data_IF_242422895965
#
_entry.id   IF_242422895965
#
_cell.length_a   1.000
_cell.length_b   1.000
_cell.length_c   1.000
_cell.angle_alpha   90.00
_cell.angle_beta   90.00
_cell.angle_gamma   90.00
#
_symmetry.space_group_name_H-M   'P 1'
#
loop_
_entity.id
_entity.type
_entity.pdbx_description
1 polymer ?
#
# COMPACT_ATOMS: atom_id res chain seq x y z
N UNK A 1 4.14 0.34 -3.49
CA UNK A 1 4.84 1.45 -2.35
C UNK A 1 5.85 2.42 -3.38
N UNK A 2 5.89 3.46 -2.33
CA UNK A 2 7.15 4.44 -3.10
C UNK A 2 8.00 4.60 -2.16
N UNK A 3 9.55 4.95 -2.64
CA UNK A 3 10.50 5.02 -1.76
C UNK A 3 10.37 6.62 -2.06
N UNK A 4 10.95 7.37 -0.58
CA UNK A 4 11.30 8.35 -0.41
C UNK A 4 13.00 8.89 -0.77
N UNK A 5 13.17 10.16 -0.82
CA UNK A 5 14.61 10.29 -1.05
C UNK A 5 15.41 10.10 0.03
N UNK A 6 14.85 9.57 1.47
CA UNK A 6 15.44 9.41 2.56
C UNK A 6 15.54 7.94 2.47
N UNK A 7 15.05 7.29 1.66
CA UNK A 7 15.21 5.75 1.97
C UNK A 7 14.11 4.76 2.45
N UNK A 8 13.02 5.84 2.92
CA UNK A 8 12.01 5.34 3.84
C UNK A 8 10.93 5.23 2.38
N UNK A 9 10.07 4.40 2.95
CA UNK A 9 8.92 4.02 2.02
C UNK A 9 7.45 4.09 2.47
N UNK A 10 6.43 4.93 1.51
CA UNK A 10 5.19 5.16 1.66
C UNK A 10 4.27 4.09 0.58
N UNK A 11 3.21 3.50 1.75
CA UNK A 11 2.08 2.99 1.34
C UNK A 11 0.91 4.54 0.55
N UNK A 12 0.47 4.08 -1.04
CA UNK A 12 0.08 5.17 -1.17
C UNK A 12 -1.16 4.11 -1.71
N UNK A 13 -2.18 4.58 -1.47
CA UNK A 13 -3.59 4.17 -1.92
C UNK A 13 -3.92 4.88 -3.20
N UNK A 14 -4.28 4.49 -4.42
CA UNK A 14 -4.19 5.06 -5.57
C UNK A 14 -5.60 4.49 -6.35
N UNK A 15 -6.57 3.63 -5.15
CA UNK A 15 -8.19 3.51 -5.83
C UNK A 15 -7.82 2.06 -6.02
N UNK A 16 -9.37 1.64 -6.37
CA UNK A 16 -9.10 0.39 -6.16
C UNK A 16 -9.04 0.08 -7.56
N UNK A 17 -8.45 -1.77 -7.41
CA UNK A 17 -7.97 -2.69 -8.70
C UNK A 17 -9.17 -3.69 -8.88
N UNK A 18 -9.58 -3.60 -9.80
CA UNK A 18 -10.76 -4.86 -10.50
C UNK A 18 -9.93 -5.97 -10.53
N UNK A 19 -10.90 -6.77 -10.22
CA UNK A 19 -10.29 -8.41 -9.84
C UNK A 19 -9.33 -8.59 -11.41
N UNK A 20 -9.82 -8.38 -12.76
CA UNK A 20 -9.29 -9.09 -13.89
C UNK A 20 -7.92 -8.22 -13.68
N UNK A 21 -7.92 -7.05 -13.46
CA UNK A 21 -6.43 -6.17 -12.97
C UNK A 21 -5.56 -6.73 -11.81
N UNK A 22 -5.80 -7.32 -11.15
CA UNK A 22 -4.78 -7.64 -9.89
C UNK A 22 -3.58 -7.98 -10.05
N UNK A 23 -3.19 -8.29 -11.43
CA UNK A 23 -1.95 -9.02 -11.88
C UNK A 23 -1.38 -7.32 -11.93
N UNK A 24 -0.23 -7.12 -11.32
CA UNK A 24 0.43 -6.06 -11.74
C UNK A 24 1.04 -5.52 -13.06
N UNK A 25 1.49 -6.75 -13.98
CA UNK A 25 1.83 -6.63 -14.99
C UNK A 25 0.52 -6.30 -16.13
N UNK A 26 -0.55 -6.40 -15.64
CA UNK A 26 -2.05 -5.55 -16.72
C UNK A 26 -2.31 -4.28 -16.41
N UNK A 27 -1.65 -3.45 -15.46
CA UNK A 27 -2.17 -2.18 -14.96
C UNK A 27 -0.26 -1.48 -15.06
N UNK A 28 0.07 -1.27 -16.24
CA UNK A 28 2.01 -0.54 -16.48
C UNK A 28 1.44 0.98 -16.37
N UNK A 29 0.06 1.26 -16.61
CA UNK A 29 0.39 2.80 -15.88
C UNK A 29 0.81 3.07 -14.23
N UNK A 30 0.08 1.97 -13.72
CA UNK A 30 0.36 1.88 -11.92
C UNK A 30 1.72 1.64 -11.93
N UNK A 31 2.69 1.18 -12.48
CA UNK A 31 4.12 0.98 -12.55
C UNK A 31 5.23 1.89 -13.16
N UNK A 32 4.81 3.23 -12.11
CA UNK A 32 5.65 4.26 -12.91
C UNK A 32 7.07 4.16 -12.50
N UNK A 33 7.49 4.12 -13.84
CA UNK A 33 9.43 4.58 -13.30
C UNK A 33 9.97 5.81 -12.79
N UNK A 34 11.27 5.94 -12.70
CA UNK A 34 11.75 7.59 -11.89
C UNK A 34 10.78 8.21 -10.73
N UNK A 35 11.10 9.30 -10.70
CA UNK A 35 10.22 10.80 -9.53
C UNK A 35 9.38 11.06 -9.59
N UNK A 36 8.22 10.80 -8.85
CA UNK A 36 7.32 11.38 -9.02
C UNK A 36 6.37 12.06 -8.04
N UNK A 37 6.08 13.21 -8.31
CA UNK A 37 4.80 13.74 -7.22
C UNK A 37 3.91 13.33 -6.61
N UNK A 38 3.50 13.11 -5.55
CA UNK A 38 1.87 12.22 -5.37
C UNK A 38 1.13 13.69 -4.15
N UNK A 39 0.58 14.16 -5.16
CA UNK A 39 -0.57 15.00 -3.93
C UNK A 39 -1.66 14.39 -3.42
N UNK A 40 -2.20 13.95 -1.73
CA UNK A 40 -3.51 13.79 -1.35
C UNK A 40 -3.03 13.40 0.48
N UNK A 41 -3.81 12.87 0.86
CA UNK A 41 -3.89 12.63 2.13
C UNK A 41 -3.59 12.41 3.17
N UNK A 42 -2.77 12.43 4.05
CA UNK A 42 -1.83 11.84 4.83
C UNK A 42 -2.47 11.05 6.19
N UNK A 43 -3.39 9.74 5.72
CA UNK A 43 -3.91 8.88 6.76
C UNK A 43 -3.03 8.19 7.94
N UNK A 44 -3.68 8.06 9.58
CA UNK A 44 -2.34 7.27 9.56
C UNK A 44 -3.31 6.11 9.57
N UNK A 45 -2.02 4.98 9.88
CA UNK A 45 -2.36 3.68 9.86
C UNK A 45 -3.69 3.00 11.28
N UNK A 46 -4.33 1.75 11.19
CA UNK A 46 -5.15 1.51 12.13
C UNK A 46 -4.40 0.71 12.73
N UNK A 47 -4.47 0.95 14.37
CA UNK A 47 -3.88 0.52 15.38
C UNK A 47 -4.57 -1.43 15.18
N UNK A 48 -4.83 -1.58 14.16
CA UNK A 48 -5.43 -3.11 14.00
C UNK A 48 -6.61 -2.98 13.74
N UNK A 49 -7.27 -4.80 13.55
CA UNK A 49 -8.59 -4.86 12.76
C UNK A 49 -9.67 -4.07 13.71
N UNK A 50 -10.54 -3.32 12.80
CA UNK A 50 -11.71 -2.12 13.32
C UNK A 50 -12.58 -2.73 14.19
N UNK A 51 -13.43 -4.07 13.67
CA UNK A 51 -13.89 -4.93 14.25
C UNK A 51 -14.06 -6.50 13.86
N UNK A 52 -14.82 -7.48 14.58
CA UNK A 52 -14.88 -8.36 14.23
C UNK A 52 -15.38 -8.77 13.38
N UNK A 53 -16.48 -8.02 13.13
CA UNK A 53 -17.63 -8.04 11.39
C UNK A 53 -16.74 -8.03 10.40
N UNK A 54 -15.58 -7.32 10.42
CA UNK A 54 -14.70 -7.42 9.01
C UNK A 54 -14.08 -8.99 8.60
N UNK A 55 -13.79 -9.44 7.96
CA UNK A 55 -13.01 -10.80 7.61
C UNK A 55 -11.62 -10.49 8.28
N UNK A 56 -10.31 -11.50 8.02
CA UNK A 56 -9.19 -11.54 8.03
C UNK A 56 -8.38 -11.00 6.76
N UNK A 57 -7.23 -10.17 6.63
CA UNK A 57 -6.99 -10.25 5.88
C UNK A 57 -6.29 -10.95 5.07
N UNK A 58 -6.21 -11.70 3.84
CA UNK A 58 -5.80 -12.69 2.98
C UNK A 58 -4.48 -12.08 2.08
N UNK A 59 -3.63 -11.91 2.99
CA UNK A 59 -1.99 -11.82 2.51
C UNK A 59 -1.44 -12.30 1.58
N UNK A 60 -1.41 -13.86 1.72
CA UNK A 60 -1.02 -14.51 0.14
C UNK A 60 -1.81 -14.49 -0.93
N UNK A 61 -3.00 -14.21 -0.87
CA UNK A 61 -3.82 -13.55 -2.03
C UNK A 61 -3.42 -12.45 -2.57
N UNK A 62 -2.84 -11.44 -1.58
CA UNK A 62 -2.93 -10.13 -1.64
C UNK A 62 -4.63 -9.24 -1.64
N UNK A 63 -5.14 -9.56 -0.35
CA UNK A 63 -6.28 -9.00 -0.02
C UNK A 63 -6.59 -8.95 1.07
N UNK A 64 -6.75 -7.52 1.30
CA UNK A 64 -6.86 -6.43 2.29
C UNK A 64 -8.07 -6.02 2.46
N UNK A 65 -8.92 -6.52 2.74
CA UNK A 65 -10.29 -5.86 3.84
C UNK A 65 -10.46 -4.73 4.88
N UNK A 66 -9.09 -4.45 5.40
CA UNK A 66 -8.84 -3.38 6.46
C UNK A 66 -7.57 -3.51 6.43
N UNK A 67 -7.05 -2.19 6.43
CA UNK A 67 -5.82 -1.41 5.93
C UNK A 67 -4.63 -1.42 7.21
N UNK A 68 -3.80 -2.70 7.14
CA UNK A 68 -2.86 -3.14 7.91
C UNK A 68 -1.62 -2.66 7.04
N UNK A 69 -1.39 -1.46 7.91
CA UNK A 69 -0.04 -0.52 7.13
C UNK A 69 1.07 -2.10 7.32
N UNK A 70 1.37 -2.62 8.07
CA UNK A 70 2.52 -3.49 8.27
C UNK A 70 2.35 -4.60 7.61
N UNK A 71 1.51 -5.35 8.11
CA UNK A 71 1.23 -6.73 6.35
C UNK A 71 1.03 -6.23 5.20
N UNK A 72 0.53 -4.89 4.80
CA UNK A 72 0.28 -4.40 3.54
C UNK A 72 1.94 -4.31 3.11
N UNK A 73 3.14 -4.12 3.86
CA UNK A 73 4.19 -2.98 3.29
C UNK A 73 5.45 -4.78 3.90
N UNK A 74 4.49 -5.44 4.63
CA UNK A 74 5.59 -6.93 4.49
C UNK A 74 5.57 -7.87 2.92
N UNK A 75 4.70 -7.82 2.71
CA UNK A 75 3.92 -8.54 1.37
C UNK A 75 4.47 -7.32 -0.34
N UNK A 76 4.68 -6.23 0.00
CA UNK A 76 5.11 -5.43 -1.15
C UNK A 76 6.37 -5.94 -1.71
N UNK A 77 7.06 -6.63 -0.71
CA UNK A 77 8.67 -6.94 -1.74
C UNK A 77 9.45 -5.85 -1.30
N UNK A 78 9.61 -5.27 -0.19
CA UNK A 78 10.58 -3.81 0.13
C UNK A 78 11.59 -4.43 0.97
N UNK A 79 12.67 -4.54 0.43
CA UNK A 79 14.02 -4.34 1.04
C UNK A 79 14.15 -4.71 2.26
N UNK A 80 14.66 -5.93 2.96
CA UNK A 80 14.80 -5.88 4.09
C UNK A 80 15.38 -4.68 5.14
N UNK A 81 15.01 -4.31 6.07
CA UNK A 81 15.11 -3.54 7.48
C UNK A 81 14.65 -1.89 6.48
N UNK A 82 13.51 -2.09 5.57
CA UNK A 82 13.33 -1.00 5.10
C UNK A 82 12.40 -0.09 6.00
N UNK A 83 12.72 1.23 6.10
CA UNK A 83 11.98 1.93 6.93
C UNK A 83 10.65 2.37 6.31
N UNK A 84 9.29 2.63 7.05
CA UNK A 84 8.10 2.86 6.84
C UNK A 84 7.62 4.08 7.28
N UNK A 85 7.37 5.15 6.59
CA UNK A 85 6.69 6.11 7.45
C UNK A 85 4.96 6.02 7.91
N UNK A 86 4.84 6.86 9.27
CA UNK A 86 3.84 5.97 10.14
C UNK A 86 2.69 6.58 9.59
N UNK A 87 2.32 6.75 8.08
CA UNK A 87 1.22 7.42 7.19
C UNK A 87 0.98 6.33 6.56
N UNK A 88 -0.36 5.76 6.04
CA UNK A 88 -0.41 5.84 4.04
C UNK A 88 -1.01 7.44 3.54
N UNK A 89 -0.24 7.81 2.41
CA UNK A 89 -1.44 8.74 1.56
C UNK A 89 -2.49 8.28 0.28
N UNK A 90 -3.75 8.88 0.46
CA UNK A 90 -4.95 8.23 -0.46
C UNK A 90 -4.57 9.73 -1.28
N UNK A 91 -3.97 9.06 -2.43
CA UNK A 91 -3.75 10.36 -3.62
C UNK A 91 -5.12 10.39 -3.86
N UNK A 92 -5.10 11.80 -4.60
CA UNK A 92 -6.32 12.65 -5.39
C UNK A 92 -6.59 12.45 -6.68
#
# INVERSE_FOLDING_TARGET
PLQLDDGRFVLVNRGFVPYDLKDAAKRPQGEVAGKVTITGLARNPLAGKPSMMLPDNDVQKNIFYWKDRDAMAASAGLPAGAGLVPFFIDAD
#
